data_IF_968196983389
#
_entry.id   IF_968196983389
#
_cell.length_a   1.000
_cell.length_b   1.000
_cell.length_c   1.000
_cell.angle_alpha   90.00
_cell.angle_beta   90.00
_cell.angle_gamma   90.00
#
_symmetry.space_group_name_H-M   'P 1'
#
loop_
_entity.id
_entity.type
_entity.pdbx_description
1 polymer ?
#
# COMPACT_ATOMS: atom_id res chain seq x y z
N UNK A 1 13.57 -34.41 -10.19
CA UNK A 1 13.87 -33.23 -9.65
C UNK A 1 13.79 -32.09 -10.46
N UNK A 2 12.40 -32.05 -10.93
CA UNK A 2 12.41 -30.76 -12.18
C UNK A 2 12.16 -29.11 -11.20
N UNK A 3 13.61 -28.73 -11.04
CA UNK A 3 13.72 -27.29 -10.60
C UNK A 3 12.93 -26.00 -11.89
N UNK A 4 11.78 -25.83 -11.78
CA UNK A 4 11.06 -24.89 -12.42
C UNK A 4 10.93 -23.52 -11.93
N UNK A 5 12.22 -22.75 -12.18
CA UNK A 5 12.36 -21.70 -11.66
C UNK A 5 11.53 -20.76 -13.23
N UNK A 6 10.32 -20.25 -12.57
CA UNK A 6 9.38 -19.63 -13.67
C UNK A 6 9.71 -18.40 -13.62
N UNK A 7 11.01 -17.80 -14.91
CA UNK A 7 11.11 -16.89 -14.53
C UNK A 7 10.32 -16.03 -15.24
N UNK A 8 9.40 -15.10 -14.34
CA UNK A 8 8.49 -13.84 -14.64
C UNK A 8 9.29 -12.90 -13.84
N UNK A 9 10.00 -12.17 -14.72
CA UNK A 9 10.70 -10.75 -13.73
C UNK A 9 9.48 -9.84 -14.32
N UNK A 10 8.42 -9.89 -13.06
CA UNK A 10 7.73 -8.62 -12.44
C UNK A 10 8.78 -7.68 -11.80
N UNK A 11 9.20 -6.30 -13.01
CA UNK A 11 9.20 -5.04 -12.46
C UNK A 11 8.12 -4.52 -12.08
N UNK A 12 7.83 -4.83 -11.00
CA UNK A 12 6.64 -3.68 -10.00
C UNK A 12 6.77 -3.28 -9.14
N UNK A 13 8.01 -2.65 -9.62
CA UNK A 13 8.65 -1.74 -7.61
C UNK A 13 9.05 -0.59 -8.34
N UNK A 14 7.70 0.45 -8.52
CA UNK A 14 7.78 1.85 -9.67
C UNK A 14 7.71 2.89 -8.88
N UNK A 15 6.41 2.40 -7.53
CA UNK A 15 5.16 3.80 -7.34
C UNK A 15 5.94 4.58 -6.36
N UNK A 16 7.36 4.44 -5.78
CA UNK A 16 7.92 5.64 -4.79
C UNK A 16 8.53 6.26 -5.63
N UNK A 17 8.63 6.70 -6.34
CA UNK A 17 9.10 8.08 -7.52
C UNK A 17 7.98 9.41 -7.39
N UNK A 18 6.90 9.20 -6.72
CA UNK A 18 5.76 10.38 -6.96
C UNK A 18 4.82 10.27 -5.84
N UNK A 19 4.70 11.29 -5.32
CA UNK A 19 3.13 11.53 -4.59
C UNK A 19 2.22 10.73 -5.08
N UNK A 20 1.67 9.97 -3.81
CA UNK A 20 0.39 8.81 -4.43
C UNK A 20 -0.92 9.84 -4.77
N UNK A 21 -0.78 10.89 -3.84
CA UNK A 21 -2.24 11.60 -4.05
C UNK A 21 -2.30 12.31 -5.15
N UNK A 22 -1.36 13.65 -5.50
CA UNK A 22 -1.00 14.11 -6.55
C UNK A 22 -0.02 14.09 -7.68
N UNK A 23 0.58 13.22 -7.67
CA UNK A 23 1.73 12.54 -8.64
C UNK A 23 2.51 13.50 -9.11
N UNK A 24 2.63 14.85 -8.34
CA UNK A 24 3.97 15.79 -8.10
C UNK A 24 5.37 15.00 -7.67
N UNK A 25 6.57 15.52 -8.14
CA UNK A 25 7.66 14.75 -6.98
C UNK A 25 7.62 14.80 -6.03
N UNK A 26 8.14 13.65 -4.98
CA UNK A 26 7.61 13.32 -3.56
C UNK A 26 8.80 14.37 -2.85
N UNK A 27 8.60 14.64 -1.36
CA UNK A 27 9.60 15.61 -0.23
C UNK A 27 10.81 14.61 -0.87
N UNK A 28 11.48 15.52 0.13
CA UNK A 28 13.16 15.03 0.50
C UNK A 28 12.81 13.24 0.95
N UNK A 29 13.65 12.54 0.58
CA UNK A 29 13.52 11.23 0.69
C UNK A 29 14.04 11.54 2.92
N UNK A 30 13.42 11.05 3.56
CA UNK A 30 13.73 10.75 5.14
C UNK A 30 12.86 12.53 5.58
N UNK A 31 12.25 13.30 4.74
CA UNK A 31 11.60 14.32 5.81
C UNK A 31 10.22 13.58 6.08
N UNK A 32 9.64 14.22 7.02
CA UNK A 32 7.97 14.12 7.91
C UNK A 32 6.91 13.81 6.66
N UNK A 33 6.71 14.50 5.10
CA UNK A 33 6.16 14.39 4.43
C UNK A 33 6.57 13.03 3.31
N UNK A 34 8.09 12.90 3.04
CA UNK A 34 7.78 11.61 2.35
C UNK A 34 7.05 10.66 2.85
N UNK A 35 6.34 9.89 1.58
CA UNK A 35 6.65 9.80 0.64
C UNK A 35 5.41 10.73 -0.41
N UNK A 36 4.96 11.37 0.60
CA UNK A 36 4.37 12.95 -0.39
C UNK A 36 4.60 14.17 -0.60
N UNK A 37 3.99 14.52 -1.53
CA UNK A 37 4.92 16.20 -1.57
C UNK A 37 5.35 17.34 -0.71
N UNK A 38 4.19 16.71 0.42
CA UNK A 38 3.23 18.09 1.39
C UNK A 38 2.81 17.16 2.20
N UNK A 39 3.05 18.33 3.50
CA UNK A 39 1.49 18.06 5.13
C UNK A 39 0.34 17.71 4.09
N UNK A 40 -0.33 18.85 3.60
CA UNK A 40 -1.21 18.58 2.87
C UNK A 40 -1.87 17.48 2.16
N UNK A 41 -0.81 16.75 1.02
CA UNK A 41 -1.08 15.29 0.37
C UNK A 41 -1.12 14.44 1.45
N UNK A 42 -0.54 14.08 2.69
CA UNK A 42 -0.42 13.31 3.87
C UNK A 42 -1.62 13.34 4.40
N UNK A 43 -2.45 14.35 4.61
CA UNK A 43 -3.79 14.59 5.02
C UNK A 43 -4.49 14.08 4.25
N UNK A 44 -4.92 14.33 3.09
CA UNK A 44 -5.59 13.93 2.16
C UNK A 44 -5.70 12.27 1.85
N UNK A 45 -4.74 11.98 2.13
CA UNK A 45 -4.20 10.26 2.18
C UNK A 45 -5.02 9.98 3.17
N UNK A 46 -4.78 10.33 4.56
CA UNK A 46 -5.44 10.31 5.51
C UNK A 46 -6.85 10.30 5.58
N UNK A 47 -7.40 10.94 5.17
CA UNK A 47 -8.79 11.36 4.89
C UNK A 47 -9.31 10.01 4.10
N UNK A 48 -8.58 9.96 3.08
CA UNK A 48 -9.23 8.90 2.19
C UNK A 48 -8.80 7.06 2.81
N UNK A 49 -7.80 7.22 3.84
CA UNK A 49 -8.02 5.83 4.74
C UNK A 49 -9.13 6.03 5.61
N UNK A 50 -9.60 7.02 6.00
CA UNK A 50 -10.71 7.07 7.28
C UNK A 50 -11.93 6.79 6.42
N UNK A 51 -11.98 7.12 5.12
CA UNK A 51 -13.34 7.52 4.16
C UNK A 51 -13.88 5.96 4.03
N UNK A 52 -12.77 5.08 4.27
CA UNK A 52 -12.67 3.49 3.59
C UNK A 52 -12.36 3.18 1.85
N UNK A 53 -11.69 4.26 1.45
CA UNK A 53 -11.25 4.24 -0.25
C UNK A 53 -10.64 3.27 -0.02
N UNK A 54 -10.11 2.77 0.93
CA UNK A 54 -8.74 1.77 0.28
C UNK A 54 -9.54 0.23 0.61
N UNK A 55 -9.39 -0.50 -0.87
CA UNK A 55 -9.89 -1.92 -0.61
C UNK A 55 -8.74 -2.72 -0.37
N UNK A 56 -9.06 -3.66 0.33
CA UNK A 56 -7.89 -4.63 0.48
C UNK A 56 -7.81 -6.04 -0.90
N UNK A 57 -7.17 -6.08 -1.39
CA UNK A 57 -6.67 -6.89 -2.78
C UNK A 57 -7.63 -8.52 -2.00
N UNK A 58 -7.61 -8.89 -1.28
CA UNK A 58 -8.22 -10.18 -1.05
C UNK A 58 -9.91 -9.85 -0.82
N UNK A 59 -10.97 -10.89 -0.77
CA UNK A 59 -11.85 -10.78 -0.63
C UNK A 59 -12.06 -11.26 0.95
N UNK A 60 -12.59 -10.11 2.10
CA UNK A 60 -12.89 -10.98 3.20
C UNK A 60 -13.45 -12.34 3.03
N UNK A 61 -12.71 -12.84 3.92
CA UNK A 61 -14.04 -14.55 4.00
C UNK A 61 -14.22 -14.41 5.19
N UNK A 62 -15.65 -14.65 5.36
CA UNK A 62 -16.39 -14.65 6.68
C UNK A 62 -15.62 -15.64 7.97
N UNK A 63 -15.20 -16.87 7.73
CA UNK A 63 -14.88 -17.84 8.07
C UNK A 63 -13.00 -17.66 8.84
N UNK A 64 -12.30 -16.33 7.90
CA UNK A 64 -11.55 -16.03 9.18
C UNK A 64 -11.70 -15.28 10.26
N UNK A 65 -12.64 -14.58 10.30
CA UNK A 65 -12.64 -13.84 12.02
C UNK A 65 -13.32 -14.67 13.07
N UNK A 66 -13.42 -16.21 12.98
CA UNK A 66 -13.73 -16.71 14.34
C UNK A 66 -12.61 -16.63 15.01
N UNK A 67 -13.16 -16.21 16.72
CA UNK A 67 -11.76 -15.82 17.80
C UNK A 67 -11.98 -17.56 17.97
N UNK A 68 -10.05 -18.03 17.84
CA UNK A 68 -10.07 -19.14 18.62
C UNK A 68 -10.28 -19.09 20.16
N UNK A 69 -11.17 -19.57 20.40
CA UNK A 69 -11.34 -20.04 21.54
C UNK A 69 -10.95 -21.34 21.64
N UNK A 70 -10.00 -22.11 21.81
CA UNK A 70 -9.43 -23.52 22.31
C UNK A 70 -8.63 -22.79 23.51
N UNK A 71 -9.35 -23.54 24.90
CA UNK A 71 -8.55 -23.73 26.16
C UNK A 71 -7.15 -24.28 25.94
#
# INVERSE_FOLDING_TARGET
MVTDFSSENVLKSGDSLFCPVCRKAPGVVGSDCFPFCSQRCRLVDLGRWLDGSYASSRPLDPSEDDPLDTD
#
